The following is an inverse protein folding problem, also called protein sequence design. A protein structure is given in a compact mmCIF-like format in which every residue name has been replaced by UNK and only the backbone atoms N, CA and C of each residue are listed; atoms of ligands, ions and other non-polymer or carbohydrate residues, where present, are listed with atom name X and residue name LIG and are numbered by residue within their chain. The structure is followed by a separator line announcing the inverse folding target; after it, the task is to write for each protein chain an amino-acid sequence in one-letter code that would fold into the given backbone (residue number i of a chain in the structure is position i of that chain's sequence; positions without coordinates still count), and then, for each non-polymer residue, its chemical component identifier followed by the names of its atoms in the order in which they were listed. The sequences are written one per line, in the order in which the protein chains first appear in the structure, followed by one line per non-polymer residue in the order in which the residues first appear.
data_IF_424941728625
#
_entry.id   IF_424941728625
#
_cell.length_a   1.000
_cell.length_b   1.000
_cell.length_c   1.000
_cell.angle_alpha   90.00
_cell.angle_beta   90.00
_cell.angle_gamma   90.00
#
_symmetry.space_group_name_H-M   'P 1'
#
loop_
_entity.id
_entity.type
_entity.pdbx_description
1 polymer ?
#
# COMPACT_ATOMS: atom_id res chain seq x y z
N UNK A 1 3.12 41.14 -19.33
CA UNK A 1 3.83 39.96 -18.52
C UNK A 1 4.59 39.38 -19.41
N UNK A 2 5.91 39.61 -19.71
CA UNK A 2 6.69 38.94 -20.58
C UNK A 2 8.15 38.23 -19.71
N UNK A 3 7.67 37.07 -19.61
CA UNK A 3 8.92 36.14 -19.21
C UNK A 3 9.41 35.67 -20.12
N UNK A 4 10.99 35.59 -20.20
CA UNK A 4 11.85 35.53 -21.33
C UNK A 4 12.19 34.30 -21.34
N UNK A 5 13.07 33.67 -20.25
CA UNK A 5 14.43 32.86 -19.97
C UNK A 5 13.88 32.11 -18.62
N UNK A 6 14.10 30.59 -18.62
CA UNK A 6 14.92 30.03 -17.61
C UNK A 6 16.28 29.98 -17.02
N UNK A 7 16.28 31.36 -16.36
CA UNK A 7 17.72 31.16 -15.76
C UNK A 7 18.19 30.17 -13.87
N UNK A 8 18.96 29.61 -13.92
CA UNK A 8 19.95 29.07 -12.58
C UNK A 8 20.02 29.88 -11.89
N UNK A 9 19.53 30.37 -10.37
CA UNK A 9 20.05 30.86 -9.60
C UNK A 9 20.50 30.16 -8.26
N UNK A 10 21.26 30.75 -7.28
CA UNK A 10 21.34 29.95 -5.93
C UNK A 10 20.57 30.38 -5.24
N UNK A 11 20.24 29.12 -4.45
CA UNK A 11 19.04 29.33 -3.51
C UNK A 11 19.34 30.11 -2.31
N UNK A 12 20.52 30.95 -2.20
CA UNK A 12 21.13 31.76 -1.20
C UNK A 12 21.06 32.99 -1.88
N UNK A 13 21.06 33.15 -2.76
CA UNK A 13 20.61 34.08 -3.49
C UNK A 13 19.17 34.77 -3.89
N UNK A 14 18.63 33.80 -3.30
CA UNK A 14 16.58 34.57 -3.46
C UNK A 14 16.34 35.09 -2.32
N UNK A 15 15.48 35.88 -2.01
CA UNK A 15 14.36 36.11 -1.13
C UNK A 15 13.38 35.72 -1.14
N UNK A 16 12.65 35.18 0.45
CA UNK A 16 11.61 34.50 0.41
C UNK A 16 10.17 35.61 0.29
N UNK A 17 9.15 35.42 -0.07
CA UNK A 17 8.19 36.43 0.28
C UNK A 17 7.72 36.37 1.57
N UNK A 18 8.19 37.65 2.40
CA UNK A 18 7.58 37.81 3.46
C UNK A 18 6.02 37.38 4.21
N UNK A 19 5.40 38.09 2.98
CA UNK A 19 3.85 37.37 3.52
C UNK A 19 3.15 36.28 2.45
N UNK A 20 3.62 35.17 2.42
CA UNK A 20 3.50 34.01 1.59
C UNK A 20 2.25 33.61 2.13
N UNK A 21 0.88 33.77 1.50
CA UNK A 21 -0.03 32.93 1.84
C UNK A 21 -0.14 31.53 2.47
N UNK A 22 0.03 31.26 1.21
CA UNK A 22 0.62 29.41 1.42
C UNK A 22 1.14 28.63 2.30
N UNK A 23 0.49 27.94 3.56
CA UNK A 23 1.30 27.15 4.29
C UNK A 23 1.20 25.53 4.17
N UNK A 24 2.30 24.87 4.33
CA UNK A 24 2.32 23.33 4.71
C UNK A 24 2.22 22.77 5.43
N UNK A 25 1.96 21.72 5.81
CA UNK A 25 2.13 21.09 7.14
C UNK A 25 3.57 20.68 7.18
N UNK A 26 4.08 20.17 8.11
CA UNK A 26 5.49 19.52 8.15
C UNK A 26 5.91 17.69 7.45
N UNK A 27 4.93 16.98 7.25
CA UNK A 27 4.71 16.13 6.73
C UNK A 27 4.41 16.25 5.16
N UNK A 28 3.77 17.01 4.35
CA UNK A 28 3.76 17.95 3.03
C UNK A 28 5.34 18.52 2.72
N UNK A 29 5.72 18.64 3.41
CA UNK A 29 7.56 19.64 3.23
C UNK A 29 8.22 18.51 3.27
N UNK A 30 8.30 17.69 4.09
CA UNK A 30 8.95 16.33 4.36
C UNK A 30 9.14 15.80 2.94
N UNK A 31 7.68 15.51 2.52
CA UNK A 31 7.43 15.10 1.15
C UNK A 31 8.20 15.26 -0.32
N UNK A 32 8.12 17.26 -0.09
CA UNK A 32 8.72 18.29 -1.29
C UNK A 32 10.15 17.77 -1.15
N UNK A 33 10.49 17.80 0.10
CA UNK A 33 12.13 17.68 0.21
C UNK A 33 12.35 16.20 -0.35
N UNK A 34 12.08 15.16 -0.03
CA UNK A 34 12.03 13.58 -0.27
C UNK A 34 12.14 13.49 -2.24
N UNK A 35 10.93 14.22 -2.43
CA UNK A 35 10.42 14.65 -3.57
C UNK A 35 11.73 15.20 -5.26
N UNK A 36 12.25 16.02 -4.46
CA UNK A 36 13.29 17.23 -4.99
C UNK A 36 15.12 16.19 -4.77
N UNK A 37 14.67 15.21 -3.81
CA UNK A 37 16.03 14.40 -3.49
C UNK A 37 15.93 13.64 -4.45
N UNK A 38 14.84 13.15 -4.57
CA UNK A 38 15.01 11.86 -5.45
C UNK A 38 14.67 11.92 -6.97
N UNK A 39 13.96 12.88 -7.38
CA UNK A 39 13.77 13.67 -8.88
C UNK A 39 14.56 14.71 -9.31
N UNK A 40 15.21 15.36 -8.31
CA UNK A 40 15.63 16.59 -8.83
C UNK A 40 14.63 17.59 -8.88
N UNK A 41 15.15 18.90 -8.88
CA UNK A 41 14.53 20.10 -8.89
C UNK A 41 13.74 20.11 -10.49
N UNK A 42 12.38 20.17 -10.74
CA UNK A 42 11.77 20.28 -11.89
C UNK A 42 11.96 21.88 -12.45
N UNK A 43 12.73 21.51 -13.84
CA UNK A 43 13.06 23.02 -14.70
C UNK A 43 11.72 22.74 -15.26
N UNK A 44 10.33 22.49 -15.65
CA UNK A 44 9.61 22.85 -16.23
C UNK A 44 8.83 23.38 -15.16
N UNK A 45 8.62 24.05 -13.93
CA UNK A 45 8.47 24.31 -13.00
C UNK A 45 8.98 25.33 -12.39
N UNK A 46 9.87 26.01 -13.17
CA UNK A 46 10.76 27.11 -12.72
C UNK A 46 9.95 27.85 -11.22
N UNK A 47 10.41 28.43 -10.43
CA UNK A 47 10.22 29.27 -9.40
C UNK A 47 10.04 31.05 -10.06
N UNK A 48 9.09 31.22 -9.84
CA UNK A 48 8.42 32.81 -10.05
C UNK A 48 9.73 34.08 -9.53
N UNK A 49 10.60 34.83 -10.21
CA UNK A 49 11.05 35.62 -8.91
C UNK A 49 10.89 37.13 -9.58
N UNK A 50 10.46 38.43 -9.01
CA UNK A 50 10.60 39.80 -9.32
C UNK A 50 12.05 40.08 -8.85
N UNK A 51 12.56 40.90 -9.63
CA UNK A 51 13.83 41.47 -9.26
C UNK A 51 13.16 43.05 -8.68
N UNK A 52 13.41 43.28 -7.04
CA UNK A 52 13.03 44.58 -6.62
C UNK A 52 14.28 45.25 -6.03
N UNK A 53 14.36 45.92 -6.06
CA UNK A 53 15.10 46.89 -4.94
C UNK A 53 16.84 46.04 -5.06
N UNK A 54 17.22 45.71 -5.97
CA UNK A 54 18.31 44.60 -6.37
C UNK A 54 18.00 43.08 -5.77
N UNK A 55 17.27 43.05 -5.46
CA UNK A 55 16.54 41.50 -4.78
C UNK A 55 15.75 40.83 -5.57
N UNK A 56 16.15 39.71 -5.42
CA UNK A 56 15.53 38.59 -6.23
C UNK A 56 14.43 38.15 -5.41
N UNK A 57 12.93 38.53 -5.68
CA UNK A 57 12.39 38.06 -4.75
C UNK A 57 11.43 37.30 -5.31
N UNK A 58 10.93 36.01 -4.17
CA UNK A 58 10.18 34.95 -4.88
C UNK A 58 8.85 34.91 -4.78
N UNK A 59 7.96 35.08 -5.55
CA UNK A 59 6.62 35.82 -5.97
C UNK A 59 5.87 34.10 -5.89
N UNK A 60 6.04 32.95 -6.45
CA UNK A 60 5.98 31.63 -6.97
C UNK A 60 6.67 30.59 -6.51
N UNK A 61 6.49 29.83 -5.37
CA UNK A 61 8.06 28.25 -5.36
C UNK A 61 8.39 28.88 -3.94
N UNK A 62 7.71 29.73 -2.99
CA UNK A 62 8.49 29.68 -1.51
C UNK A 62 8.82 28.29 -0.74
N UNK A 63 7.89 27.31 -0.95
CA UNK A 63 8.45 26.23 -0.03
C UNK A 63 9.25 25.63 -1.13
N UNK A 64 9.41 25.27 -2.62
CA UNK A 64 10.51 24.51 -3.13
C UNK A 64 11.99 25.11 -2.64
N UNK A 65 12.01 26.74 -2.78
CA UNK A 65 12.77 27.61 -2.20
C UNK A 65 13.33 26.80 -0.82
N UNK A 66 12.64 26.96 0.22
CA UNK A 66 12.61 25.92 1.55
C UNK A 66 13.61 24.65 2.08
N UNK A 67 12.79 23.48 0.52
CA UNK A 67 13.45 22.59 0.28
C UNK A 67 14.88 22.54 0.04
N UNK A 68 15.32 23.42 -1.34
CA UNK A 68 16.39 23.49 -1.90
C UNK A 68 17.36 24.27 -1.08
N UNK A 69 17.16 25.16 -0.11
CA UNK A 69 17.97 25.38 0.91
C UNK A 69 18.24 24.07 2.30
N UNK A 70 17.40 23.42 1.97
CA UNK A 70 17.41 21.90 3.40
C UNK A 70 18.24 21.31 2.32
N UNK A 71 18.22 20.82 0.93
CA UNK A 71 18.93 19.99 0.63
C UNK A 71 20.21 20.79 0.03
N UNK A 72 20.58 21.92 0.67
CA UNK A 72 21.92 22.10 0.08
C UNK A 72 21.71 22.56 -1.48
N UNK A 73 20.99 22.65 -2.62
CA UNK A 73 21.03 22.88 -3.76
C UNK A 73 22.12 23.87 -4.45
N UNK A 74 23.24 23.71 -4.99
CA UNK A 74 23.42 24.73 -5.35
C UNK A 74 23.29 25.83 -6.74
N UNK A 75 21.64 25.68 -7.43
CA UNK A 75 21.26 26.46 -8.18
C UNK A 75 19.56 25.66 -8.51
N UNK A 76 18.95 26.62 -8.41
CA UNK A 76 17.44 25.86 -8.98
C UNK A 76 16.65 27.19 -10.11
N UNK A 77 15.85 26.13 -11.20
CA UNK A 77 15.57 27.07 -12.37
C UNK A 77 14.63 28.21 -11.74
N UNK A 78 14.81 29.29 -12.26
CA UNK A 78 14.03 30.49 -11.96
C UNK A 78 13.27 31.07 -13.48
N UNK A 79 12.17 31.88 -13.16
CA UNK A 79 11.73 32.97 -14.04
C UNK A 79 11.80 34.28 -13.41
N UNK A 80 12.86 34.98 -13.96
CA UNK A 80 12.26 36.36 -13.56
C UNK A 80 11.41 37.79 -14.63
N UNK A 81 10.78 38.25 -13.63
CA UNK A 81 9.62 39.09 -14.07
C UNK A 81 10.34 40.53 -13.46
N UNK A 82 10.31 41.68 -14.29
CA UNK A 82 10.70 43.04 -14.08
C UNK A 82 9.70 44.23 -14.51
N UNK A 83 9.18 44.86 -13.69
CA UNK A 83 8.66 46.39 -13.69
C UNK A 83 7.20 45.77 -13.59
N UNK A 84 6.65 44.70 -12.36
CA UNK A 84 5.30 44.17 -12.46
C UNK A 84 4.73 45.39 -11.47
N UNK A 85 3.24 45.35 -12.17
CA UNK A 85 2.73 46.43 -11.26
C UNK A 85 1.92 45.50 -10.10
N UNK A 86 1.22 45.85 -9.27
CA UNK A 86 1.23 45.54 -8.04
C UNK A 86 -0.04 44.26 -8.16
N UNK A 87 -0.38 44.67 -9.29
CA UNK A 87 -2.51 43.36 -9.46
C UNK A 87 -1.48 42.12 -10.59
N UNK A 88 -0.37 42.79 -11.05
CA UNK A 88 0.49 41.53 -11.75
C UNK A 88 0.90 40.25 -10.99
N UNK A 89 1.50 41.36 -9.70
CA UNK A 89 2.47 40.49 -8.55
C UNK A 89 1.28 40.00 -7.56
N UNK A 90 -0.02 40.49 -6.97
CA UNK A 90 -0.46 39.74 -6.48
C UNK A 90 -1.55 38.26 -7.09
N UNK A 91 -1.69 38.88 -8.69
CA UNK A 91 -1.66 37.74 -9.51
C UNK A 91 -1.12 36.64 -9.87
N UNK A 92 0.22 36.67 -9.86
CA UNK A 92 0.87 35.38 -9.97
C UNK A 92 1.02 34.96 -8.54
N UNK A 93 0.81 35.61 -7.79
CA UNK A 93 0.69 34.80 -6.24
C UNK A 93 -0.09 34.02 -5.82
N UNK A 94 -1.27 34.53 -5.98
CA UNK A 94 -2.91 33.98 -6.23
C UNK A 94 -2.73 32.68 -6.92
N UNK A 95 -2.57 32.85 -8.71
CA UNK A 95 -2.51 31.67 -9.40
C UNK A 95 -2.30 30.37 -9.45
N UNK A 96 -0.52 31.03 -8.65
CA UNK A 96 -0.04 29.87 -8.18
C UNK A 96 -0.49 28.94 -7.27
N UNK A 97 -0.94 29.51 -6.26
CA UNK A 97 -1.90 28.97 -5.64
C UNK A 97 -2.90 28.38 -5.35
N UNK A 98 -3.78 28.48 -6.62
CA UNK A 98 -5.52 28.07 -6.83
C UNK A 98 -4.71 27.23 -7.46
N UNK A 99 -5.59 25.63 -7.28
CA UNK A 99 -5.66 24.21 -8.21
C UNK A 99 -6.58 24.49 -8.93
N UNK A 100 -6.46 24.95 -9.95
CA UNK A 100 -7.85 24.85 -11.18
C UNK A 100 -8.07 23.83 -11.59
N UNK A 101 -8.63 22.58 -11.25
CA UNK A 101 -8.81 21.20 -11.58
C UNK A 101 -8.75 20.21 -10.38
N UNK A 102 -9.57 19.62 -10.76
CA UNK A 102 -9.92 17.88 -9.93
C UNK A 102 -9.55 17.13 -10.92
N UNK A 103 -8.56 15.75 -10.51
CA UNK A 103 -7.80 14.75 -11.22
C UNK A 103 -9.26 13.94 -11.66
N UNK A 104 -9.08 12.90 -12.77
CA UNK A 104 -9.94 11.96 -13.10
C UNK A 104 -9.84 11.11 -12.21
N UNK A 105 -10.33 10.47 -11.09
CA UNK A 105 -9.91 9.64 -10.01
C UNK A 105 -10.06 8.12 -11.31
N UNK A 106 -11.10 8.42 -12.07
CA UNK A 106 -11.28 7.01 -13.12
C UNK A 106 -9.67 6.81 -13.77
N UNK A 107 -9.22 7.88 -15.14
CA UNK A 107 -7.90 7.75 -15.35
C UNK A 107 -6.99 7.67 -15.06
N UNK A 108 -6.65 8.20 -13.55
CA UNK A 108 -5.63 7.84 -12.42
C UNK A 108 -5.88 6.48 -12.19
N UNK A 109 -6.85 6.03 -11.79
CA UNK A 109 -6.53 4.69 -11.19
C UNK A 109 -6.68 3.68 -12.94
N UNK A 110 -7.21 3.82 -13.96
CA UNK A 110 -7.63 2.98 -14.69
C UNK A 110 -6.41 2.65 -15.82
N UNK A 111 -5.80 4.30 -16.27
CA UNK A 111 -4.75 4.11 -17.50
C UNK A 111 -3.86 3.10 -16.95
N UNK A 112 -3.17 2.63 -17.46
CA UNK A 112 -1.76 2.06 -17.77
C UNK A 112 -0.90 3.14 -17.33
N UNK A 113 -0.51 4.34 -17.99
CA UNK A 113 0.28 5.33 -18.12
C UNK A 113 0.41 5.99 -16.56
N UNK A 114 -0.05 5.52 -15.79
CA UNK A 114 -0.28 6.07 -14.23
C UNK A 114 -0.14 5.04 -13.20
N UNK A 115 -0.15 3.94 -13.68
CA UNK A 115 0.25 2.78 -12.73
C UNK A 115 0.74 2.21 -12.05
N UNK A 116 2.02 2.94 -11.99
CA UNK A 116 3.28 3.42 -11.28
C UNK A 116 3.44 4.38 -10.38
N UNK A 117 2.56 5.12 -10.34
CA UNK A 117 2.38 6.69 -9.62
C UNK A 117 2.13 6.29 -8.31
N UNK A 118 3.24 6.70 -7.47
CA UNK A 118 2.65 6.59 -6.00
C UNK A 118 1.69 8.04 -5.65
N UNK A 119 0.61 7.93 -5.54
CA UNK A 119 -0.52 9.29 -5.57
C UNK A 119 -0.11 9.71 -4.12
N UNK A 120 -0.11 8.82 -2.58
CA UNK A 120 0.51 9.66 -1.44
C UNK A 120 1.63 10.08 -2.04
N UNK A 121 2.87 9.39 -2.24
CA UNK A 121 4.11 10.12 -2.35
C UNK A 121 3.81 11.47 -2.78
N UNK A 122 3.56 11.72 -3.76
CA UNK A 122 3.03 12.95 -4.51
C UNK A 122 1.55 14.08 -3.85
N UNK A 123 1.57 13.34 -2.83
CA UNK A 123 0.23 13.92 -2.05
C UNK A 123 -1.25 14.07 -2.20
N UNK A 124 -1.84 13.40 -3.62
CA UNK A 124 -2.71 13.54 -4.04
C UNK A 124 -3.60 12.40 -3.69
N UNK A 125 -4.70 12.54 -2.63
CA UNK A 125 -5.60 11.91 -2.11
C UNK A 125 -6.75 11.99 -2.45
N UNK A 126 -7.29 10.93 -2.82
CA UNK A 126 -8.38 10.36 -3.63
C UNK A 126 -9.68 10.33 -2.69
N UNK A 127 -11.39 10.71 -3.37
CA UNK A 127 -12.20 10.81 -2.05
C UNK A 127 -12.19 9.44 -1.63
N UNK A 128 -12.69 9.24 -0.75
CA UNK A 128 -13.25 7.80 -0.03
C UNK A 128 -14.24 7.59 -0.22
N UNK A 129 -14.51 6.74 -0.45
CA UNK A 129 -15.80 5.80 -1.15
C UNK A 129 -16.78 5.46 0.15
N UNK A 130 -17.96 5.88 0.10
CA UNK A 130 -19.07 5.46 1.06
C UNK A 130 -18.84 4.03 1.31
N UNK A 131 -18.89 4.15 2.89
CA UNK A 131 -18.81 2.72 3.45
C UNK A 131 -19.72 1.91 3.69
N UNK A 132 -20.11 0.39 3.11
CA UNK A 132 -21.24 -0.26 3.66
C UNK A 132 -21.24 -0.54 4.62
N UNK A 133 -21.94 -0.61 5.83
CA UNK A 133 -22.22 -0.76 7.41
C UNK A 133 -21.59 -1.95 7.77
N UNK A 134 -20.68 -2.11 8.59
CA UNK A 134 -20.55 -3.45 8.72
C UNK A 134 -21.31 -4.19 10.10
N UNK A 135 -21.40 -5.25 10.07
CA UNK A 135 -22.24 -6.00 11.02
C UNK A 135 -21.64 -5.98 12.04
N UNK A 136 -22.30 -5.34 13.08
CA UNK A 136 -21.81 -5.14 14.69
C UNK A 136 -22.16 -6.89 15.29
N UNK A 137 -21.33 -7.87 14.85
CA UNK A 137 -21.71 -8.76 16.25
C UNK A 137 -21.04 -8.96 17.52
N UNK A 138 -21.89 -8.77 18.70
CA UNK A 138 -21.57 -8.58 19.62
C UNK A 138 -20.83 -9.80 19.92
N UNK A 139 -19.08 -9.38 20.24
CA UNK A 139 -18.06 -10.03 20.70
C UNK A 139 -18.64 -10.51 22.41
N UNK A 140 -18.83 -11.45 22.78
CA UNK A 140 -18.57 -11.79 24.37
C UNK A 140 -17.30 -11.51 24.98
N UNK A 141 -16.48 -10.46 24.90
CA UNK A 141 -15.51 -10.81 26.06
C UNK A 141 -15.40 -11.05 27.64
N UNK A 142 -14.83 -11.94 27.75
CA UNK A 142 -14.40 -12.28 29.00
C UNK A 142 -13.59 -11.15 30.02
N UNK A 143 -14.23 -10.49 30.81
CA UNK A 143 -13.58 -9.56 31.90
C UNK A 143 -12.93 -9.50 32.36
N UNK A 144 -11.62 -9.67 32.58
CA UNK A 144 -10.61 -9.56 32.89
C UNK A 144 -10.65 -8.16 34.41
N UNK A 145 -10.60 -7.98 35.41
CA UNK A 145 -10.99 -7.05 36.66
C UNK A 145 -9.63 -6.18 36.33
N UNK A 146 -10.23 -4.65 36.24
CA UNK A 146 -9.39 -4.00 36.45
C UNK A 146 -8.86 -3.44 37.71
N UNK A 147 -7.51 -3.21 37.89
CA UNK A 147 -7.10 -2.91 39.02
C UNK A 147 -6.92 -0.92 38.99
N UNK A 148 -7.32 -0.28 40.63
CA UNK A 148 -7.66 0.75 40.92
C UNK A 148 -7.28 2.34 39.90
N UNK A 149 -7.18 2.86 39.28
CA UNK A 149 -6.03 4.25 38.95
C UNK A 149 -6.73 5.42 39.53
N UNK A 150 -5.91 5.77 39.32
CA UNK A 150 -5.48 6.99 40.31
C UNK A 150 -6.83 8.30 39.67
N UNK A 151 -7.69 9.30 40.40
CA UNK A 151 -9.02 9.55 39.67
C UNK A 151 -8.42 11.74 40.09
N UNK A 152 -7.20 12.00 38.91
CA UNK A 152 -7.37 13.20 38.78
C UNK A 152 -6.39 13.41 37.07
N UNK A 153 -7.03 12.92 36.48
CA UNK A 153 -6.58 14.01 34.99
C UNK A 153 -7.89 14.38 33.92
N UNK A 154 -8.09 15.75 34.16
CA UNK A 154 -8.95 16.26 32.90
C UNK A 154 -7.78 16.16 31.80
N UNK A 155 -8.51 15.42 30.69
CA UNK A 155 -7.94 15.84 29.89
C UNK A 155 -9.21 16.07 28.54
N UNK A 156 -8.89 17.37 28.15
CA UNK A 156 -9.65 17.84 26.88
C UNK A 156 -9.38 17.48 25.65
N UNK A 157 -9.75 16.42 24.96
CA UNK A 157 -9.41 15.66 24.24
C UNK A 157 -9.92 15.89 22.79
N UNK A 158 -9.04 16.96 21.99
CA UNK A 158 -9.50 16.63 20.80
C UNK A 158 -10.15 15.85 19.61
N UNK A 159 -11.28 16.10 19.01
CA UNK A 159 -11.44 14.87 18.36
C UNK A 159 -11.20 14.75 16.42
N UNK A 160 -9.75 14.91 16.79
CA UNK A 160 -8.79 14.57 15.81
C UNK A 160 -8.59 12.78 16.17
N UNK A 161 -8.33 12.42 17.42
CA UNK A 161 -7.57 10.79 17.59
C UNK A 161 -8.37 9.89 17.39
N UNK A 162 -10.30 10.03 17.28
CA UNK A 162 -11.47 9.02 16.74
C UNK A 162 -10.90 8.07 15.51
N UNK A 163 -9.79 8.82 14.70
CA UNK A 163 -9.85 8.12 13.75
C UNK A 163 -8.52 7.60 13.33
N UNK A 164 -7.40 8.18 14.10
CA UNK A 164 -6.38 7.17 14.84
C UNK A 164 -6.41 5.74 15.95
N UNK A 165 -8.10 5.47 16.76
CA UNK A 165 -7.88 4.36 17.47
C UNK A 165 -8.25 2.78 16.63
N UNK A 166 -9.46 3.31 15.42
CA UNK A 166 -9.77 2.26 14.46
C UNK A 166 -8.66 1.63 13.77
N UNK A 167 -7.71 2.01 13.21
CA UNK A 167 -5.88 1.59 12.57
C UNK A 167 -5.48 0.77 14.06
N UNK A 168 -5.00 1.29 14.87
CA UNK A 168 -4.36 0.66 16.25
C UNK A 168 -5.35 -0.59 16.82
N UNK A 169 -6.51 -0.66 16.92
CA UNK A 169 -7.36 -1.43 17.18
C UNK A 169 -6.96 -2.81 16.46
N UNK A 170 -6.99 -2.62 14.58
CA UNK A 170 -6.66 -4.05 14.19
C UNK A 170 -5.73 -5.19 15.01
N UNK A 171 -4.71 -3.81 14.90
CA UNK A 171 -2.99 -3.62 15.38
C UNK A 171 -2.89 -4.38 16.38
N UNK A 172 -3.30 -4.21 17.55
CA UNK A 172 -3.99 -4.40 18.99
C UNK A 172 -4.68 -5.90 18.86
N UNK A 173 -5.79 -6.04 18.22
CA UNK A 173 -6.39 -7.06 17.98
C UNK A 173 -5.54 -8.62 17.64
N UNK A 174 -4.23 -8.09 16.68
CA UNK A 174 -3.52 -8.81 15.99
C UNK A 174 -2.30 -9.58 17.14
N UNK A 175 -2.42 -8.43 18.00
CA UNK A 175 -1.27 -8.82 19.20
C UNK A 175 -1.82 -9.40 20.20
N UNK A 176 -3.33 -9.81 20.27
CA UNK A 176 -3.64 -10.30 21.21
C UNK A 176 -4.68 -9.82 22.12
N UNK A 177 -5.78 -8.53 21.57
CA UNK A 177 -6.75 -8.85 22.17
C UNK A 177 -7.98 -9.06 21.79
N UNK A 178 -8.00 -9.69 20.46
CA UNK A 178 -8.71 -10.53 19.80
C UNK A 178 -8.05 -11.93 19.11
N UNK A 179 -8.07 -12.66 19.80
CA UNK A 179 -7.76 -14.10 19.01
C UNK A 179 -9.25 -15.09 18.64
N UNK A 180 -8.71 -15.54 17.37
CA UNK A 180 -9.52 -16.27 16.52
C UNK A 180 -8.98 -17.51 16.99
N UNK A 181 -10.57 -18.87 16.78
CA UNK A 181 -10.41 -20.12 17.03
C UNK A 181 -8.82 -20.57 16.47
N UNK A 182 -8.17 -21.45 17.01
CA UNK A 182 -6.89 -22.28 16.33
C UNK A 182 -7.15 -23.68 17.32
N UNK A 183 -6.48 -24.43 16.19
CA UNK A 183 -6.52 -25.77 16.56
C UNK A 183 -5.05 -26.21 17.11
N UNK A 184 -3.75 -25.12 16.85
CA UNK A 184 -2.07 -25.19 17.58
C UNK A 184 -1.95 -24.64 18.22
N UNK A 185 -1.01 -25.20 19.02
CA UNK A 185 -0.32 -24.13 20.11
C UNK A 185 0.71 -22.69 19.89
N UNK A 186 0.75 -22.74 18.46
CA UNK A 186 1.06 -21.25 17.65
C UNK A 186 0.00 -20.33 18.07
N UNK A 187 -1.19 -20.50 18.17
CA UNK A 187 -2.33 -19.78 18.34
C UNK A 187 -2.42 -19.34 16.95
N UNK A 188 -2.33 -19.46 15.47
CA UNK A 188 -2.18 -19.58 14.05
C UNK A 188 -3.58 -19.60 14.13
N UNK A 189 -4.68 -18.54 13.81
CA UNK A 189 -5.74 -18.83 13.13
C UNK A 189 -6.27 -19.66 12.31
N UNK A 190 -7.64 -20.34 12.89
CA UNK A 190 -8.41 -21.41 11.35
C UNK A 190 -8.75 -20.55 10.47
N UNK A 191 -8.54 -20.90 9.76
CA UNK A 191 -9.74 -20.55 8.40
C UNK A 191 -10.83 -20.90 8.35
N UNK A 192 -11.80 -20.20 7.85
CA UNK A 192 -13.13 -20.76 7.37
C UNK A 192 -13.34 -21.53 6.43
N UNK A 193 -13.80 -22.91 6.34
CA UNK A 193 -14.07 -23.80 5.14
C UNK A 193 -14.66 -23.25 4.11
N UNK A 194 -15.91 -22.65 4.61
CA UNK A 194 -16.46 -22.02 3.76
C UNK A 194 -16.41 -21.08 2.87
N UNK A 195 -15.44 -19.98 3.43
CA UNK A 195 -15.22 -18.86 3.06
C UNK A 195 -14.02 -19.06 1.48
N UNK A 196 -13.79 -20.62 1.41
CA UNK A 196 -13.16 -20.90 -0.05
C UNK A 196 -13.21 -20.70 -0.73
N UNK A 197 -12.52 -20.03 -2.30
CA UNK A 197 -13.18 -19.70 -3.55
C UNK A 197 -12.56 -21.50 -4.43
N UNK A 198 -13.79 -21.68 -5.28
CA UNK A 198 -14.19 -22.58 -6.14
C UNK A 198 -13.12 -22.12 -7.39
N UNK A 199 -13.30 -21.13 -7.82
CA UNK A 199 -12.31 -20.63 -8.81
C UNK A 199 -11.79 -19.39 -8.93
N UNK A 200 -10.60 -18.61 -9.51
CA UNK A 200 -10.14 -17.45 -9.57
C UNK A 200 -11.41 -16.64 -10.18
N UNK A 201 -11.57 -15.35 -9.25
CA UNK A 201 -12.12 -14.90 -10.12
C UNK A 201 -11.66 -13.60 -10.52
N UNK A 202 -11.55 -13.20 -12.05
CA UNK A 202 -11.01 -11.72 -13.17
C UNK A 202 -11.83 -10.87 -12.48
N UNK A 203 -10.76 -9.57 -12.92
CA UNK A 203 -9.69 -9.71 -13.12
C UNK A 203 -8.87 -9.79 -11.62
N UNK A 204 -7.54 -10.51 -11.72
CA UNK A 204 -6.11 -10.74 -10.50
C UNK A 204 -5.86 -9.49 -11.21
N UNK A 205 -4.93 -8.74 -9.64
CA UNK A 205 -4.11 -7.91 -9.82
C UNK A 205 -3.31 -8.07 -8.64
N UNK A 206 -2.04 -7.58 -8.76
CA UNK A 206 -0.95 -7.39 -7.37
C UNK A 206 -1.94 -6.26 -6.74
N UNK A 207 -1.92 -6.62 -5.42
CA UNK A 207 -1.87 -5.59 -4.66
C UNK A 207 -0.95 -4.29 -4.37
N UNK A 208 -1.09 -3.09 -5.03
CA UNK A 208 -0.09 -2.24 -4.66
C UNK A 208 -0.25 -1.14 -3.96
N UNK A 209 0.52 -0.26 -3.78
CA UNK A 209 0.34 0.43 -2.48
C UNK A 209 -1.20 1.31 -1.94
N UNK A 210 -1.25 1.26 -1.10
CA UNK A 210 -3.04 1.59 -0.23
C UNK A 210 -3.57 2.51 -0.99
N UNK A 211 -2.88 3.97 -1.57
CA UNK A 211 -3.48 4.71 -2.52
C UNK A 211 -4.03 4.19 -3.77
N UNK A 212 -3.93 3.07 -4.20
CA UNK A 212 -4.45 2.82 -5.48
C UNK A 212 -5.02 1.55 -5.05
N UNK A 213 -6.75 1.71 -4.78
CA UNK A 213 -7.85 1.10 -4.49
C UNK A 213 -8.10 1.04 -6.42
N UNK A 214 -8.19 -0.06 -6.60
CA UNK A 214 -8.74 -0.09 -8.11
C UNK A 214 -10.08 -0.88 -7.83
N UNK A 215 -11.09 0.05 -8.14
CA UNK A 215 -12.41 -0.18 -8.28
C UNK A 215 -12.67 -1.65 -9.15
N UNK A 216 -13.44 -2.67 -9.17
CA UNK A 216 -13.51 -3.42 -9.99
C UNK A 216 -12.41 -4.60 -10.33
N UNK A 217 -11.44 -4.68 -9.45
CA UNK A 217 -10.44 -5.69 -9.19
C UNK A 217 -10.86 -6.88 -8.20
N UNK A 218 -11.57 -8.22 -9.28
CA UNK A 218 -12.73 -9.52 -7.88
C UNK A 218 -11.70 -10.08 -7.32
N UNK A 219 -9.97 -10.14 -7.63
CA UNK A 219 -9.25 -11.01 -7.11
C UNK A 219 -7.94 -9.80 -6.62
N UNK A 220 -7.36 -9.92 -5.98
CA UNK A 220 -5.70 -9.58 -5.33
C UNK A 220 -4.79 -10.55 -4.91
N UNK A 221 -3.67 -10.75 -5.22
CA UNK A 221 -2.64 -11.09 -5.15
C UNK A 221 -1.60 -10.27 -4.42
N UNK A 222 -0.78 -10.81 -3.79
CA UNK A 222 0.46 -10.13 -2.81
C UNK A 222 1.88 -10.97 -3.57
N UNK A 223 1.94 -11.38 -4.62
CA UNK A 223 3.67 -11.74 -4.92
C UNK A 223 4.13 -10.15 -5.40
N UNK A 224 4.37 -9.38 -4.73
CA UNK A 224 4.94 -8.07 -4.50
C UNK A 224 5.84 -7.68 -3.06
N UNK A 225 6.60 -6.71 -3.48
CA UNK A 225 7.24 -6.59 -2.13
C UNK A 225 6.78 -6.50 -1.13
N UNK A 226 7.50 -6.82 -0.02
CA UNK A 226 6.31 -6.80 1.49
C UNK A 226 6.00 -5.51 1.95
N UNK A 227 7.01 -4.51 2.08
CA UNK A 227 6.12 -2.97 1.98
C UNK A 227 5.15 -2.71 1.76
N UNK A 228 4.54 -3.09 0.30
CA UNK A 228 3.92 -2.94 -0.59
C UNK A 228 2.23 -2.74 0.37
N UNK A 229 2.21 -3.97 1.17
CA UNK A 229 1.28 -4.09 1.36
C UNK A 229 1.66 -4.78 3.31
N UNK A 230 2.59 -3.75 4.01
CA UNK A 230 2.39 -3.90 5.10
C UNK A 230 1.53 -2.98 5.71
N UNK A 231 1.66 -1.94 5.40
CA UNK A 231 -0.29 -0.68 5.61
C UNK A 231 -1.53 -1.75 5.87
N UNK A 232 -1.47 -3.02 5.18
CA UNK A 232 -2.85 -3.86 5.69
C UNK A 232 -2.74 -4.78 6.83
N UNK A 233 -1.72 -4.64 7.76
CA UNK A 233 -1.66 -5.40 8.90
C UNK A 233 -1.85 -4.13 10.25
N UNK A 234 -2.24 -3.11 9.84
CA UNK A 234 -2.65 -1.51 10.43
C UNK A 234 -4.08 -1.58 10.27
N UNK A 235 -4.37 -1.49 8.45
CA UNK A 235 -5.47 -0.91 8.01
C UNK A 235 -5.56 -1.32 7.38
N UNK A 236 -6.82 -2.98 7.53
CA UNK A 236 -7.50 -4.05 6.20
C UNK A 236 -8.63 -3.59 5.93
N UNK A 237 -9.23 -2.19 6.30
CA UNK A 237 -10.54 -1.40 5.56
C UNK A 237 -10.32 -1.15 4.46
N UNK A 238 -8.87 -0.52 4.23
CA UNK A 238 -8.99 -0.35 2.63
C UNK A 238 -8.65 -1.29 1.45
N UNK A 239 -8.39 -2.59 2.10
CA UNK A 239 -8.75 -3.62 1.11
C UNK A 239 -10.53 -4.10 1.13
N UNK A 240 -10.84 -3.95 1.61
CA UNK A 240 -12.29 -3.90 1.64
C UNK A 240 -13.27 -3.13 1.08
N UNK A 241 -12.64 -1.64 0.65
CA UNK A 241 -13.55 -0.65 0.04
C UNK A 241 -13.17 -0.79 -1.33
N UNK A 242 -11.79 -1.43 -1.62
CA UNK A 242 -12.24 -2.08 -3.09
C UNK A 242 -13.40 -2.88 -3.47
N UNK A 243 -14.11 -3.50 -3.55
CA UNK A 243 -15.16 -3.94 -3.23
C UNK A 243 -14.41 -5.79 -3.48
N UNK A 244 -13.34 -5.98 -3.64
CA UNK A 244 -12.94 -6.94 -4.30
C UNK A 244 -13.47 -8.46 -3.20
N UNK A 245 -13.82 -9.45 -3.78
CA UNK A 245 -14.49 -10.72 -3.86
C UNK A 245 -13.56 -11.67 -3.30
N UNK A 246 -12.02 -11.69 -3.68
CA UNK A 246 -11.12 -13.04 -3.10
C UNK A 246 -10.12 -12.48 -3.05
N UNK A 247 -8.77 -12.81 -2.37
CA UNK A 247 -7.36 -12.66 -2.19
C UNK A 247 -6.85 -13.81 -1.89
N UNK A 248 -6.19 -13.73 -2.49
CA UNK A 248 -4.48 -14.63 -1.98
C UNK A 248 -4.32 -13.89 -0.92
N UNK A 249 -3.51 -14.96 0.02
CA UNK A 249 -3.52 -14.50 1.43
C UNK A 249 -1.89 -13.68 1.16
N UNK A 250 -1.25 -12.83 2.05
CA UNK A 250 0.15 -12.20 1.78
C UNK A 250 1.21 -12.89 1.77
N UNK A 251 1.75 -12.95 0.31
CA UNK A 251 3.18 -13.60 0.65
C UNK A 251 4.09 -13.42 1.43
N UNK A 252 4.18 -13.37 2.64
CA UNK A 252 5.15 -12.69 3.49
C UNK A 252 6.04 -13.98 3.32
N UNK A 253 7.43 -13.05 3.53
CA UNK A 253 8.75 -13.57 3.27
C UNK A 253 9.34 -14.11 4.05
N UNK A 254 9.50 -15.47 3.88
CA UNK A 254 9.42 -16.59 4.59
C UNK A 254 11.27 -17.43 3.82
N UNK A 255 11.90 -17.09 4.13
CA UNK A 255 13.26 -17.54 3.75
C UNK A 255 13.80 -18.69 4.37
N UNK A 256 15.10 -19.81 3.24
CA UNK A 256 16.14 -20.14 4.51
C UNK A 256 16.81 -19.18 5.86
N UNK A 257 17.09 -18.41 5.17
CA UNK A 257 17.82 -17.74 6.37
C UNK A 257 16.89 -16.98 7.67
N UNK A 258 15.39 -16.68 7.00
CA UNK A 258 14.96 -16.33 8.12
C UNK A 258 14.59 -17.13 9.36
N UNK A 259 15.03 -16.85 10.57
CA UNK A 259 14.39 -16.84 12.04
C UNK A 259 13.41 -17.98 12.39
N UNK A 260 13.11 -18.80 12.58
CA UNK A 260 12.15 -19.69 13.22
C UNK A 260 10.90 -18.92 13.49
N UNK A 261 11.56 -18.08 14.39
CA UNK A 261 10.36 -17.52 15.59
C UNK A 261 9.70 -16.38 14.27
N UNK A 262 10.43 -15.46 13.70
CA UNK A 262 10.07 -14.43 12.53
C UNK A 262 9.22 -15.45 11.57
N UNK A 263 9.46 -15.87 11.02
CA UNK A 263 8.74 -17.30 9.85
C UNK A 263 7.47 -17.52 10.18
N UNK A 264 7.88 -17.82 12.17
CA UNK A 264 6.38 -18.42 12.13
C UNK A 264 5.21 -17.00 12.83
N UNK A 265 5.90 -15.94 13.28
CA UNK A 265 5.11 -14.80 13.35
C UNK A 265 4.35 -13.98 12.00
N UNK A 266 5.47 -14.16 10.77
CA UNK A 266 5.17 -14.04 9.54
C UNK A 266 3.87 -14.74 9.23
N UNK A 267 3.60 -16.13 9.35
CA UNK A 267 2.67 -17.20 9.15
C UNK A 267 1.31 -16.66 10.09
N UNK A 268 1.68 -16.17 11.06
CA UNK A 268 0.57 -15.96 11.98
C UNK A 268 -0.27 -15.01 11.87
N UNK A 269 0.44 -13.22 10.93
CA UNK A 269 -0.28 -12.21 11.17
C UNK A 269 -0.91 -12.33 9.29
N UNK A 270 0.01 -13.31 8.28
CA UNK A 270 -0.81 -13.53 7.16
C UNK A 270 -2.19 -14.05 7.51
N UNK A 271 -1.99 -15.41 8.55
CA UNK A 271 -3.49 -16.03 8.60
C UNK A 271 -4.04 -15.22 9.29
N UNK A 272 -4.28 -13.98 10.26
CA UNK A 272 -4.89 -13.46 10.97
C UNK A 272 -5.59 -12.62 10.23
N UNK A 273 -5.04 -11.98 9.10
CA UNK A 273 -5.37 -11.05 8.20
C UNK A 273 -6.38 -12.06 7.43
N UNK A 274 -6.07 -12.83 7.02
CA UNK A 274 -6.87 -13.88 5.73
C UNK A 274 -8.26 -14.11 6.92
N UNK A 275 -8.18 -14.64 7.76
CA UNK A 275 -8.92 -14.80 8.98
C UNK A 275 -10.07 -13.63 8.90
N UNK A 276 -9.27 -12.92 9.48
CA UNK A 276 -10.56 -11.50 8.99
C UNK A 276 -11.08 -10.99 8.19
N UNK A 277 -10.50 -11.10 6.57
CA UNK A 277 -10.72 -10.64 5.83
C UNK A 277 -12.32 -12.31 5.19
N UNK A 278 -11.97 -13.33 5.57
CA UNK A 278 -13.04 -13.91 5.43
C UNK A 278 -14.34 -13.94 6.46
N UNK A 279 -14.01 -13.27 7.79
CA UNK A 279 -15.16 -12.87 8.28
C UNK A 279 -16.15 -11.57 8.20
N UNK A 280 -15.63 -10.81 6.74
CA UNK A 280 -16.01 -9.45 6.34
C UNK A 280 -16.60 -10.11 5.02
N UNK A 281 -16.49 -11.98 4.77
CA UNK A 281 -17.10 -12.43 3.54
C UNK A 281 -15.98 -12.30 2.19
N UNK A 282 -15.12 -11.96 2.48
CA UNK A 282 -13.94 -11.79 1.40
C UNK A 282 -13.47 -13.35 1.24
N UNK A 283 -13.64 -14.29 0.33
CA UNK A 283 -12.75 -15.68 -0.12
C UNK A 283 -11.72 -15.45 -0.05
N UNK A 284 -10.94 -16.53 0.59
CA UNK A 284 -8.99 -16.79 0.18
C UNK A 284 -8.60 -17.65 -0.24
N UNK A 285 -7.35 -17.35 -0.84
CA UNK A 285 -6.87 -18.28 -1.95
C UNK A 285 -5.60 -18.53 -0.53
N UNK A 286 -5.07 -19.46 0.13
CA UNK A 286 -3.97 -19.80 0.53
C UNK A 286 -2.66 -19.71 0.02
N UNK A 287 -1.43 -18.91 0.39
CA UNK A 287 -0.61 -18.81 -0.03
C UNK A 287 0.51 -19.66 0.59
N UNK A 288 0.76 -20.79 -0.67
CA UNK A 288 2.05 -21.99 -0.19
C UNK A 288 2.99 -21.59 -0.52
N UNK A 289 3.68 -20.27 -1.31
CA UNK A 289 5.13 -19.68 -1.30
C UNK A 289 5.73 -19.44 0.49
N UNK A 290 6.24 -20.51 0.74
CA UNK A 290 7.37 -20.73 1.54
C UNK A 290 8.69 -21.47 1.49
N UNK A 291 9.83 -21.34 2.26
CA UNK A 291 10.60 -21.91 2.24
C UNK A 291 10.17 -23.33 3.11
N UNK A 292 10.68 -24.20 2.18
CA UNK A 292 10.75 -25.49 3.14
C UNK A 292 10.84 -25.84 4.74
N UNK A 293 11.31 -25.06 5.34
CA UNK A 293 11.36 -25.35 6.79
C UNK A 293 10.16 -24.38 7.30
N UNK A 294 9.66 -23.85 6.45
CA UNK A 294 8.19 -22.90 7.10
C UNK A 294 7.01 -24.19 6.79
N UNK A 295 6.59 -25.23 5.99
CA UNK A 295 5.98 -25.65 5.37
C UNK A 295 5.06 -26.39 6.55
N UNK A 296 5.75 -27.24 7.53
CA UNK A 296 4.72 -27.65 8.94
C UNK A 296 4.05 -26.13 9.52
N UNK A 297 4.77 -25.49 9.25
CA UNK A 297 4.23 -24.07 9.98
C UNK A 297 2.85 -23.37 9.39
N UNK A 298 3.28 -23.42 8.04
CA UNK A 298 2.41 -22.43 7.03
C UNK A 298 0.99 -23.83 7.19
N UNK A 299 0.99 -25.15 7.23
CA UNK A 299 0.08 -25.80 7.37
C UNK A 299 -1.10 -25.58 8.21
N UNK A 300 -0.59 -25.04 9.39
CA UNK A 300 -1.37 -24.44 10.65
C UNK A 300 -2.81 -23.20 10.40
N UNK A 301 -3.66 -23.81 10.68
CA UNK A 301 -4.76 -22.76 10.61
C UNK A 301 -5.32 -23.59 9.08
N UNK A 302 -4.83 -23.97 8.56
CA UNK A 302 -5.71 -24.55 7.11
C UNK A 302 -6.48 -25.98 7.66
N UNK A 303 -7.83 -25.99 7.66
CA UNK A 303 -8.95 -26.78 8.03
C UNK A 303 -8.45 -28.02 7.08
N UNK A 304 -8.20 -29.53 7.41
CA UNK A 304 -8.97 -29.76 6.26
C UNK A 304 -10.11 -30.27 5.54
N UNK A 305 -9.63 -30.52 4.30
CA UNK A 305 -10.53 -30.38 2.88
C UNK A 305 -10.35 -28.90 2.39
N UNK A 306 -9.64 -28.46 3.05
CA UNK A 306 -9.60 -27.00 2.51
C UNK A 306 -8.94 -27.02 0.65
N UNK A 307 -9.64 -26.21 -0.19
CA UNK A 307 -9.22 -26.67 -1.29
C UNK A 307 -8.91 -25.35 -2.72
N UNK A 308 -7.93 -24.47 -2.01
CA UNK A 308 -8.05 -23.22 -2.49
C UNK A 308 -6.79 -22.93 -2.24
N UNK A 309 -5.67 -22.84 -3.29
CA UNK A 309 -4.41 -22.52 -3.15
C UNK A 309 -4.07 -21.63 -4.16
N UNK A 310 -2.71 -21.02 -4.00
CA UNK A 310 -1.89 -20.04 -4.61
C UNK A 310 -0.51 -20.34 -4.51
N UNK A 311 0.48 -20.43 -5.65
CA UNK A 311 1.62 -20.56 -5.33
C UNK A 311 2.59 -19.77 -6.18
N UNK A 312 3.88 -19.18 -6.43
CA UNK A 312 4.70 -18.31 -7.23
C UNK A 312 5.30 -19.36 -8.00
N UNK A 313 5.50 -19.29 -9.69
CA UNK A 313 5.96 -20.48 -10.22
C UNK A 313 7.38 -19.63 -10.65
N UNK A 314 8.31 -19.81 -10.26
CA UNK A 314 9.76 -19.58 -10.79
C UNK A 314 10.53 -20.56 -11.57
N UNK A 315 11.33 -20.11 -12.30
CA UNK A 315 12.21 -20.92 -13.42
C UNK A 315 13.41 -21.43 -12.42
N UNK A 316 13.97 -22.46 -12.53
CA UNK A 316 14.42 -22.99 -11.70
C UNK A 316 14.47 -23.94 -10.59
N UNK A 317 13.20 -23.47 -10.08
CA UNK A 317 12.59 -23.43 -9.13
C UNK A 317 11.31 -24.33 -9.07
N UNK A 318 11.23 -25.56 -9.85
CA UNK A 318 10.42 -26.57 -10.22
C UNK A 318 10.11 -27.70 -8.71
N UNK A 319 11.13 -28.02 -8.16
CA UNK A 319 11.02 -28.97 -7.17
C UNK A 319 10.38 -28.31 -5.25
N UNK A 320 10.28 -27.30 -5.55
CA UNK A 320 9.34 -26.38 -4.57
C UNK A 320 8.54 -26.37 -4.99
N UNK A 321 8.02 -26.40 -6.58
CA UNK A 321 6.28 -26.13 -7.15
C UNK A 321 5.86 -27.83 -7.11
N UNK A 322 6.76 -29.22 -6.79
CA UNK A 322 6.65 -30.17 -6.54
C UNK A 322 5.74 -30.61 -5.20
N UNK A 323 6.89 -29.71 -4.34
CA UNK A 323 6.10 -29.81 -2.75
C UNK A 323 4.82 -29.17 -2.46
N UNK A 324 4.67 -27.79 -2.93
CA UNK A 324 3.54 -27.17 -2.56
C UNK A 324 2.77 -28.15 -3.08
N UNK A 325 2.40 -28.27 -4.52
CA UNK A 325 1.65 -29.59 -5.16
C UNK A 325 0.70 -30.58 -3.91
N UNK A 326 2.15 -31.04 -3.30
CA UNK A 326 2.05 -32.32 -2.72
C UNK A 326 1.12 -31.82 -0.85
N UNK A 327 1.88 -30.66 -0.57
CA UNK A 327 1.19 -29.96 0.27
C UNK A 327 -0.15 -29.47 0.05
N UNK A 328 -0.46 -29.02 -0.76
CA UNK A 328 -1.84 -28.82 -1.88
C UNK A 328 -2.61 -30.19 -1.59
N UNK A 329 -2.15 -31.32 -2.00
CA UNK A 329 -3.03 -32.38 -2.29
C UNK A 329 -3.13 -33.27 -0.58
N UNK A 330 -1.76 -32.88 0.37
CA UNK A 330 -2.41 -33.55 1.66
C UNK A 330 -3.57 -33.15 2.46
N UNK A 331 -3.36 -31.44 2.36
CA UNK A 331 -4.68 -30.60 2.99
C UNK A 331 -6.09 -30.76 2.37
N UNK A 332 -6.14 -30.79 0.92
CA UNK A 332 -7.37 -30.82 0.44
C UNK A 332 -7.96 -32.35 0.61
N UNK A 333 -7.04 -33.56 0.86
CA UNK A 333 -7.39 -35.31 0.26
C UNK A 333 -7.97 -35.39 -0.86
N UNK A 334 -7.09 -34.56 -1.79
CA UNK A 334 -7.23 -34.52 -3.38
C UNK A 334 -6.22 -34.96 -4.41
N UNK A 335 -6.16 -35.59 -5.08
CA UNK A 335 -5.16 -35.79 -6.09
C UNK A 335 -5.05 -34.75 -6.69
N UNK A 336 -6.04 -34.33 -7.53
CA UNK A 336 -5.88 -32.66 -7.97
C UNK A 336 -6.41 -31.45 -7.05
N UNK A 337 -5.71 -31.24 -6.37
CA UNK A 337 -6.03 -30.10 -5.73
C UNK A 337 -6.04 -28.49 -6.70
N UNK A 338 -7.27 -27.56 -5.89
CA UNK A 338 -7.47 -26.56 -6.86
C UNK A 338 -5.89 -25.64 -5.96
N UNK A 339 -5.14 -25.40 -6.92
CA UNK A 339 -3.72 -25.00 -6.76
C UNK A 339 -3.77 -24.38 -8.22
N UNK A 340 -3.26 -23.06 -7.92
CA UNK A 340 -2.95 -21.73 -9.07
C UNK A 340 -1.66 -21.46 -8.71
N UNK A 341 -1.05 -21.39 -10.09
CA UNK A 341 0.87 -21.29 -10.05
C UNK A 341 0.18 -19.65 -10.46
N UNK A 342 1.26 -18.74 -9.98
CA UNK A 342 1.30 -17.57 -10.62
C UNK A 342 2.76 -17.23 -11.34
N UNK A 343 3.12 -16.83 -12.56
CA UNK A 343 4.08 -16.80 -13.06
C UNK A 343 4.94 -18.19 -13.62
N UNK A 344 6.19 -17.70 -13.84
CA UNK A 344 7.45 -18.86 -14.55
C UNK A 344 7.37 -19.26 -15.71
N UNK A 345 8.55 -19.48 -16.30
CA UNK A 345 8.55 -20.14 -17.64
C UNK A 345 7.93 -21.46 -18.07
N UNK A 346 8.49 -21.30 -19.56
CA UNK A 346 7.72 -22.83 -19.93
C UNK A 346 7.61 -23.93 -19.10
N UNK A 347 9.13 -24.42 -18.56
CA UNK A 347 9.13 -25.85 -17.58
C UNK A 347 8.01 -25.79 -16.61
N UNK A 348 7.39 -24.63 -16.06
CA UNK A 348 6.20 -24.24 -14.86
C UNK A 348 4.94 -24.61 -15.89
N UNK A 349 4.93 -24.15 -16.89
CA UNK A 349 3.68 -24.13 -17.27
C UNK A 349 3.40 -25.22 -17.99
N UNK A 350 4.48 -25.99 -18.17
CA UNK A 350 4.25 -27.33 -18.84
C UNK A 350 4.06 -28.67 -17.37
N UNK A 351 4.61 -28.17 -16.47
CA UNK A 351 4.01 -28.70 -15.42
C UNK A 351 2.93 -28.89 -14.84
N UNK A 352 2.69 -27.57 -15.08
CA UNK A 352 1.08 -27.22 -14.61
C UNK A 352 0.32 -27.85 -15.68
N UNK A 353 0.57 -27.86 -16.46
CA UNK A 353 -0.40 -28.61 -17.42
C UNK A 353 -0.63 -29.73 -17.62
N UNK A 354 0.39 -30.91 -17.53
CA UNK A 354 0.88 -32.28 -16.89
C UNK A 354 0.08 -32.54 -15.71
N UNK A 355 -0.25 -31.81 -15.16
CA UNK A 355 -0.91 -32.23 -13.48
C UNK A 355 -2.20 -31.63 -13.46
N UNK A 356 -2.50 -30.95 -14.57
CA UNK A 356 -4.00 -29.80 -14.26
C UNK A 356 -4.30 -29.08 -13.53
N UNK A 357 -3.32 -28.16 -13.31
CA UNK A 357 -3.22 -27.03 -12.41
C UNK A 357 -3.56 -25.60 -13.39
N UNK A 358 -4.05 -25.03 -12.28
CA UNK A 358 -4.05 -23.42 -12.83
C UNK A 358 -3.07 -23.32 -13.14
N UNK A 359 -2.96 -22.24 -14.14
CA UNK A 359 -1.93 -20.94 -14.37
C UNK A 359 -2.15 -19.78 -14.52
N UNK A 360 -1.53 -18.97 -13.92
CA UNK A 360 -1.54 -17.30 -14.65
C UNK A 360 -0.30 -16.90 -15.03
N UNK A 361 -0.27 -16.26 -15.84
CA UNK A 361 0.81 -15.28 -16.38
C UNK A 361 1.04 -14.09 -15.77
N UNK A 362 2.52 -14.26 -15.02
CA UNK A 362 2.72 -12.80 -14.32
C UNK A 362 2.65 -11.70 -15.68
N UNK A 363 2.84 -10.66 -14.84
CA UNK A 363 2.91 -9.04 -15.87
C UNK A 363 4.12 -9.20 -16.32
N UNK A 364 5.45 -9.47 -16.09
CA UNK A 364 6.64 -9.54 -16.78
C UNK A 364 6.16 -10.30 -18.17
N UNK A 365 6.43 -11.76 -17.59
CA UNK A 365 5.75 -12.70 -19.28
C UNK A 365 4.30 -12.28 -20.03
N UNK A 366 3.14 -11.41 -19.64
CA UNK A 366 2.43 -11.17 -20.27
C UNK A 366 2.68 -10.02 -21.25
N UNK A 367 4.02 -9.23 -20.94
CA UNK A 367 4.50 -7.99 -21.79
C UNK A 367 5.64 -9.05 -23.05
N UNK A 368 6.13 -10.14 -22.98
CA UNK A 368 6.89 -11.01 -23.93
C UNK A 368 5.98 -11.08 -24.93
N UNK A 369 4.16 -11.84 -24.74
CA UNK A 369 3.98 -12.33 -25.37
C UNK A 369 3.08 -10.73 -26.47
#
# INVERSE_FOLDING_TARGET
MKCTEVLFKSPSDLTALANNPRKITKADFQRLVDSININGFWQHRPMALEEKDGKLVVLAGNQRLKAARKLKLNEVPCVIYSDLTEEERVDIITRDNINNGEFDDVVLNEDPMYADLDLEFIGLQLPEPEIPEVPKKKAKAKAMDPEPGDPDSEDEGDDEDLLDDSKEAFYRSMLGDFLYDSDNKFEIPNLLLDQQPKHVELPLNPWGANSRLRKGVSTYHFYVDDYRFEALFKDPIKLLQSGCKQIVEPNCSCHDQTPIAFGIYQIYRKRYLARYFQECGVKVWVDLNVSHKFIEYNKKGIPDGYNAFFTRGLDGWLESLKLDLKVAQEISNLEKPNLCVYGGGEEIQEFCRKNGLLYVTDFINAKKM
#
